data_IF_105490889302
#
_entry.id   IF_105490889302
#
_cell.length_a   1.000
_cell.length_b   1.000
_cell.length_c   1.000
_cell.angle_alpha   90.00
_cell.angle_beta   90.00
_cell.angle_gamma   90.00
#
_symmetry.space_group_name_H-M   'P 1'
#
loop_
_entity.id
_entity.type
_entity.pdbx_description
1 polymer ?
#
# COMPACT_ATOMS: atom_id res chain seq x y z
N UNK A 1 16.33 15.19 -15.64
CA UNK A 1 15.34 14.94 -17.30
C UNK A 1 15.22 16.19 -17.51
N UNK A 2 15.56 16.79 -18.56
CA UNK A 2 14.21 18.05 -19.08
C UNK A 2 13.27 17.88 -18.41
N UNK A 3 12.74 18.84 -17.65
CA UNK A 3 11.34 18.67 -16.74
C UNK A 3 9.91 18.94 -18.28
N UNK A 4 9.73 17.69 -18.50
CA UNK A 4 8.58 16.94 -19.23
C UNK A 4 7.25 17.42 -18.76
N UNK A 5 6.99 18.95 -18.49
CA UNK A 5 5.77 19.69 -17.91
C UNK A 5 4.73 18.44 -18.69
N UNK A 6 4.12 17.42 -18.46
CA UNK A 6 2.93 16.51 -19.00
C UNK A 6 1.92 17.51 -18.38
N UNK A 7 1.06 17.76 -19.96
CA UNK A 7 -0.14 18.66 -19.11
C UNK A 7 -0.60 17.59 -18.32
N UNK A 8 -1.26 18.53 -17.32
CA UNK A 8 -2.15 18.02 -16.45
C UNK A 8 -3.56 17.26 -17.26
N UNK A 9 -3.45 15.83 -16.64
CA UNK A 9 -4.74 15.41 -17.01
C UNK A 9 -5.92 15.54 -16.85
N UNK A 10 -6.84 16.15 -18.01
CA UNK A 10 -8.32 16.48 -17.49
C UNK A 10 -8.96 15.85 -17.07
N UNK A 11 -9.14 15.33 -16.02
CA UNK A 11 -9.93 14.74 -15.04
C UNK A 11 -11.18 15.47 -14.96
N UNK A 12 -12.17 14.80 -15.65
CA UNK A 12 -13.66 14.67 -15.55
C UNK A 12 -14.48 14.03 -14.39
N UNK A 13 -15.00 14.53 -13.43
CA UNK A 13 -15.66 13.62 -12.21
C UNK A 13 -14.46 13.00 -11.59
N UNK A 14 -15.78 12.36 -10.36
CA UNK A 14 -14.78 11.46 -9.49
C UNK A 14 -14.21 10.45 -10.57
N UNK A 15 -13.05 9.45 -9.88
CA UNK A 15 -12.36 8.29 -10.56
C UNK A 15 -12.59 7.27 -9.60
N UNK A 16 -13.00 6.60 -10.39
CA UNK A 16 -13.69 5.17 -9.62
C UNK A 16 -12.82 3.94 -9.48
N UNK A 17 -12.99 2.97 -9.48
CA UNK A 17 -12.16 2.02 -8.69
C UNK A 17 -11.24 1.43 -10.40
N UNK A 18 -12.16 1.21 -11.03
CA UNK A 18 -12.34 0.68 -12.76
C UNK A 18 -11.33 1.64 -13.50
N UNK A 19 -10.97 2.78 -13.11
CA UNK A 19 -10.17 4.09 -13.79
C UNK A 19 -8.49 4.20 -13.08
N UNK A 20 -8.87 3.63 -12.25
CA UNK A 20 -7.53 3.24 -11.31
C UNK A 20 -6.75 1.76 -12.01
N UNK A 21 -7.85 0.80 -12.06
CA UNK A 21 -7.40 -0.35 -12.40
C UNK A 21 -7.36 0.11 -14.27
N UNK A 22 -7.79 0.79 -15.39
CA UNK A 22 -7.19 1.18 -16.38
C UNK A 22 -6.47 1.90 -16.39
N UNK A 23 -5.99 3.12 -15.27
CA UNK A 23 -4.48 3.44 -15.59
C UNK A 23 -3.59 2.35 -15.00
N UNK A 24 -3.64 1.55 -14.41
CA UNK A 24 -2.81 0.48 -13.95
C UNK A 24 -2.33 -0.50 -15.41
N UNK A 25 -3.39 -0.64 -16.60
CA UNK A 25 -3.32 -1.83 -17.32
C UNK A 25 -3.78 -2.64 -16.77
N UNK A 26 -4.84 -2.60 -15.66
CA UNK A 26 -5.38 -4.30 -15.09
C UNK A 26 -6.71 -4.26 -15.88
N UNK A 27 -7.65 -3.29 -16.60
CA UNK A 27 -8.53 -3.12 -16.81
C UNK A 27 -8.56 -2.75 -18.35
N UNK A 28 -8.95 -3.23 -19.39
CA UNK A 28 -9.18 -2.16 -20.83
C UNK A 28 -10.01 -0.75 -20.31
N UNK A 29 -10.13 -0.05 -21.18
CA UNK A 29 -10.62 1.07 -21.01
C UNK A 29 -11.98 1.30 -21.83
N UNK A 30 -13.11 1.48 -21.11
CA UNK A 30 -14.27 1.52 -22.01
C UNK A 30 -14.36 2.82 -22.67
N UNK A 31 -13.81 3.99 -22.80
CA UNK A 31 -13.72 4.82 -22.97
C UNK A 31 -12.97 4.79 -24.27
N UNK A 32 -13.69 5.36 -25.73
CA UNK A 32 -12.76 5.04 -27.42
C UNK A 32 -11.67 5.96 -27.23
N UNK A 33 -11.67 7.36 -26.26
CA UNK A 33 -10.39 8.12 -26.84
C UNK A 33 -9.48 7.89 -25.31
N UNK A 34 -9.41 6.69 -24.61
CA UNK A 34 -8.36 6.98 -23.60
C UNK A 34 -6.87 6.48 -24.15
N UNK A 35 -6.27 7.53 -23.84
CA UNK A 35 -4.51 7.43 -23.89
C UNK A 35 -3.97 6.40 -23.01
N UNK A 36 -3.86 5.42 -23.32
CA UNK A 36 -2.66 4.52 -22.46
C UNK A 36 -1.44 5.10 -22.06
N UNK A 37 -1.22 5.02 -20.73
CA UNK A 37 0.32 5.65 -20.90
C UNK A 37 1.48 5.05 -21.30
N UNK A 38 2.36 5.41 -21.94
CA UNK A 38 3.18 5.17 -22.90
C UNK A 38 4.66 4.51 -22.50
N UNK A 39 4.86 4.83 -21.09
CA UNK A 39 6.09 4.67 -20.19
C UNK A 39 5.43 4.40 -18.63
N UNK A 40 6.08 4.03 -17.68
CA UNK A 40 5.43 3.91 -16.26
C UNK A 40 6.07 4.77 -15.58
N UNK A 41 6.49 5.84 -15.87
CA UNK A 41 6.77 7.33 -15.38
C UNK A 41 5.98 8.10 -15.67
N UNK A 42 5.29 8.08 -16.82
CA UNK A 42 3.74 8.83 -17.41
C UNK A 42 2.82 8.28 -16.67
N UNK A 43 2.40 6.69 -16.19
CA UNK A 43 1.84 5.94 -15.42
C UNK A 43 2.02 6.60 -13.78
N UNK A 44 2.91 6.74 -13.26
CA UNK A 44 3.04 7.22 -12.10
C UNK A 44 2.41 8.50 -11.75
N UNK A 45 3.00 9.29 -12.44
CA UNK A 45 2.62 10.70 -12.74
C UNK A 45 1.10 11.25 -12.77
N UNK A 46 0.31 10.48 -13.75
CA UNK A 46 -0.89 10.55 -13.99
C UNK A 46 -2.01 9.85 -12.49
N UNK A 47 -1.14 8.82 -12.05
CA UNK A 47 -1.58 7.68 -10.98
C UNK A 47 -1.82 9.08 -9.58
N UNK A 48 -0.85 9.98 -9.44
CA UNK A 48 -0.41 11.08 -8.64
C UNK A 48 -1.89 12.39 -8.57
N UNK A 49 -1.90 12.45 -9.94
CA UNK A 49 -2.75 13.26 -10.13
C UNK A 49 -4.21 12.53 -9.81
N UNK A 50 -4.60 11.22 -10.11
CA UNK A 50 -5.77 10.61 -9.82
C UNK A 50 -6.08 10.49 -8.02
N UNK A 51 -4.92 10.29 -7.50
CA UNK A 51 -5.21 10.39 -6.40
C UNK A 51 -5.05 11.46 -5.52
N UNK A 52 -4.44 12.47 -5.65
CA UNK A 52 -5.18 14.25 -5.23
C UNK A 52 -6.54 13.98 -5.84
N UNK A 53 -6.97 14.03 -6.83
CA UNK A 53 -8.45 14.76 -7.31
C UNK A 53 -9.51 13.20 -6.60
N UNK A 54 -9.02 12.08 -6.18
CA UNK A 54 -9.59 11.45 -5.17
C UNK A 54 -9.89 11.84 -3.88
N UNK A 55 -8.78 12.38 -2.88
CA UNK A 55 -8.60 13.17 -2.09
C UNK A 55 -9.56 14.46 -1.55
N UNK A 56 -9.78 14.75 -2.97
CA UNK A 56 -10.77 15.71 -2.99
C UNK A 56 -12.47 15.37 -2.41
N UNK A 57 -12.67 13.70 -2.42
CA UNK A 57 -13.78 13.10 -2.20
C UNK A 57 -14.26 13.11 -0.41
N UNK A 58 -14.73 13.06 0.09
CA UNK A 58 -15.54 12.24 1.29
C UNK A 58 -15.14 11.01 1.91
N UNK A 59 -14.49 11.41 2.66
CA UNK A 59 -13.49 10.02 2.91
C UNK A 59 -14.82 8.25 2.99
N UNK A 60 -15.74 8.42 3.43
CA UNK A 60 -16.68 7.79 2.66
C UNK A 60 -16.73 7.16 1.90
N UNK A 61 -16.63 8.01 0.53
CA UNK A 61 -16.60 7.75 -1.07
C UNK A 61 -15.04 6.98 -1.32
N UNK A 62 -14.27 7.63 -0.62
CA UNK A 62 -12.53 7.34 -1.06
C UNK A 62 -12.80 5.76 -0.29
N UNK A 63 -13.13 5.16 0.66
CA UNK A 63 -13.35 3.72 1.42
C UNK A 63 -13.97 2.98 0.72
N UNK A 64 -14.64 3.40 -0.66
CA UNK A 64 -15.95 2.55 -1.83
C UNK A 64 -14.60 2.11 -2.37
N UNK A 65 -14.61 3.25 -2.97
CA UNK A 65 -13.18 3.20 -4.72
C UNK A 65 -12.13 2.76 -3.94
N UNK A 66 -11.55 2.95 -2.82
CA UNK A 66 -10.51 1.35 -2.52
C UNK A 66 -10.82 0.02 -2.09
N UNK A 67 -11.97 0.10 -1.58
CA UNK A 67 -12.79 -1.05 -0.91
C UNK A 67 -13.04 -1.90 -2.27
N UNK A 68 -13.55 -1.47 -3.47
CA UNK A 68 -13.85 -2.06 -4.49
C UNK A 68 -12.59 -2.26 -4.98
N UNK A 69 -11.72 -1.29 -5.07
CA UNK A 69 -10.11 -1.47 -5.88
C UNK A 69 -9.17 -3.14 -5.55
N UNK A 70 -9.56 -2.99 -4.12
CA UNK A 70 -8.54 -4.24 -3.66
C UNK A 70 -9.43 -5.59 -3.78
N UNK A 71 -10.55 -5.45 -3.51
CA UNK A 71 -11.47 -6.37 -3.58
C UNK A 71 -11.29 -7.14 -5.24
N UNK A 72 -11.41 -6.17 -6.24
CA UNK A 72 -11.21 -6.81 -7.94
C UNK A 72 -10.08 -7.24 -8.14
N UNK A 73 -8.96 -5.97 -8.02
CA UNK A 73 -7.58 -5.90 -8.70
C UNK A 73 -6.25 -5.69 -7.81
N UNK A 74 -6.30 -6.08 -6.28
CA UNK A 74 -5.05 -6.30 -5.99
C UNK A 74 -4.31 -7.40 -5.77
N UNK A 75 -4.59 -8.73 -6.28
CA UNK A 75 -4.06 -9.65 -6.78
C UNK A 75 -2.81 -9.49 -8.20
N UNK A 76 -3.74 -8.82 -9.01
CA UNK A 76 -3.03 -8.44 -10.26
C UNK A 76 -1.45 -7.22 -10.32
N UNK A 77 -2.46 -6.07 -9.29
CA UNK A 77 -1.60 -5.02 -8.54
C UNK A 77 -0.49 -5.57 -8.11
N UNK A 78 -0.58 -6.59 -7.27
CA UNK A 78 0.80 -7.35 -6.44
C UNK A 78 1.75 -7.73 -7.33
N UNK A 79 1.11 -8.70 -8.57
CA UNK A 79 1.49 -9.19 -9.73
C UNK A 79 2.63 -8.40 -10.32
N UNK A 80 2.23 -7.34 -10.86
CA UNK A 80 2.85 -6.51 -11.43
C UNK A 80 3.81 -5.13 -10.37
N UNK A 81 3.49 -4.69 -9.35
CA UNK A 81 4.44 -5.01 -8.30
C UNK A 81 5.78 -5.58 -7.90
N UNK A 82 5.17 -7.17 -8.45
CA UNK A 82 6.50 -7.69 -8.23
C UNK A 82 7.27 -8.04 -9.19
N UNK A 83 6.67 -7.84 -10.47
CA UNK A 83 7.04 -7.61 -11.56
C UNK A 83 6.67 -7.08 -12.78
N UNK A 84 7.18 -5.27 -12.18
CA UNK A 84 7.25 -3.91 -12.72
C UNK A 84 7.78 -4.35 -14.76
N UNK A 85 6.91 -3.50 -14.94
CA UNK A 85 6.92 -4.12 -16.68
C UNK A 85 8.16 -2.69 -17.08
N UNK A 86 8.51 -2.88 -17.98
CA UNK A 86 9.87 -2.16 -18.77
C UNK A 86 9.91 -1.36 -19.79
N UNK A 87 10.24 0.24 -19.96
CA UNK A 87 9.87 0.32 -21.09
C UNK A 87 11.36 0.42 -21.92
N UNK A 88 11.54 0.51 -23.52
CA UNK A 88 12.45 0.08 -23.95
C UNK A 88 13.77 1.32 -23.83
N UNK A 89 13.02 2.26 -23.11
CA UNK A 89 13.63 4.05 -23.30
C UNK A 89 14.33 4.12 -22.08
N UNK A 90 13.77 3.24 -21.13
CA UNK A 90 14.21 3.10 -19.57
C UNK A 90 15.54 3.00 -19.43
N UNK A 91 16.08 4.01 -18.58
CA UNK A 91 17.62 3.99 -18.37
C UNK A 91 17.98 2.98 -17.19
N UNK A 92 19.15 2.17 -17.03
CA UNK A 92 18.99 1.12 -15.46
C UNK A 92 18.69 1.93 -14.59
N UNK A 93 19.55 3.04 -14.11
CA UNK A 93 18.79 3.63 -12.62
C UNK A 93 17.42 4.12 -12.54
N UNK A 94 16.65 4.57 -13.77
CA UNK A 94 15.78 4.47 -13.39
C UNK A 94 14.73 3.16 -13.96
N UNK A 95 14.98 2.01 -14.19
CA UNK A 95 14.32 0.40 -13.99
C UNK A 95 14.44 0.32 -12.54
N UNK A 96 15.59 0.42 -12.04
CA UNK A 96 16.02 -0.03 -10.70
C UNK A 96 15.40 0.98 -9.49
N UNK A 97 15.17 2.20 -9.61
CA UNK A 97 13.92 3.11 -9.15
C UNK A 97 12.88 2.62 -9.45
N UNK A 98 12.06 2.52 -10.21
CA UNK A 98 10.99 2.06 -11.46
C UNK A 98 10.35 0.88 -10.01
N UNK A 99 11.64 -0.23 -9.74
CA UNK A 99 11.21 -1.24 -9.30
C UNK A 99 10.47 -1.14 -7.93
N UNK A 100 10.79 0.40 -7.11
CA UNK A 100 9.99 0.45 -5.90
C UNK A 100 9.12 1.21 -6.46
N UNK A 101 9.26 2.96 -6.56
CA UNK A 101 8.87 4.04 -6.90
C UNK A 101 7.87 3.91 -8.21
N UNK A 102 7.09 3.01 -8.11
CA UNK A 102 6.35 3.06 -9.13
C UNK A 102 4.76 3.41 -8.84
N UNK A 103 3.49 3.14 -9.33
CA UNK A 103 2.88 2.99 -9.84
C UNK A 103 1.68 2.11 -9.12
N UNK A 104 2.35 0.84 -8.91
CA UNK A 104 2.10 -0.28 -8.14
C UNK A 104 2.06 -0.13 -6.84
N UNK A 105 3.70 0.16 -6.50
CA UNK A 105 3.28 0.56 -5.38
C UNK A 105 2.84 1.69 -4.39
N UNK A 106 2.38 3.09 -5.19
CA UNK A 106 1.68 4.23 -4.29
C UNK A 106 0.16 3.74 -4.30
N UNK A 107 -0.13 2.95 -5.14
CA UNK A 107 -1.64 2.20 -4.96
C UNK A 107 -1.58 1.41 -3.50
N UNK A 108 -0.69 0.38 -3.50
CA UNK A 108 -0.31 -0.42 -2.64
C UNK A 108 -0.16 0.22 -1.07
N UNK A 109 0.56 1.03 -1.02
CA UNK A 109 0.62 2.03 -0.21
C UNK A 109 -0.90 2.61 0.42
N UNK A 110 -1.32 3.28 -0.78
CA UNK A 110 -2.74 3.53 -0.71
C UNK A 110 -3.89 3.28 -0.07
N UNK A 111 -3.34 1.62 0.08
CA UNK A 111 -4.82 0.66 0.04
C UNK A 111 -4.42 -0.62 1.62
N UNK A 112 -3.08 0.03 1.61
CA UNK A 112 -2.78 -0.68 2.68
C UNK A 112 -3.70 -0.73 3.87
N UNK A 113 -4.03 -0.14 4.41
CA UNK A 113 -5.24 0.18 5.72
C UNK A 113 -6.53 -0.60 5.29
N UNK A 114 -6.95 -0.92 4.03
CA UNK A 114 -7.94 -1.51 3.50
C UNK A 114 -8.07 -2.62 3.87
N UNK A 115 -9.44 -3.39 4.89
CA UNK A 115 -9.54 -4.58 5.40
C UNK A 115 -9.15 -5.80 4.28
N UNK A 116 -9.52 -5.85 3.20
CA UNK A 116 -9.10 -6.54 1.78
C UNK A 116 -7.56 -7.04 1.35
N UNK A 117 -6.76 -5.89 1.93
CA UNK A 117 -5.69 -6.31 1.78
C UNK A 117 -4.64 -7.32 3.11
N UNK A 118 -5.68 -6.81 4.12
CA UNK A 118 -4.83 -7.85 5.16
C UNK A 118 -5.62 -8.90 5.08
N UNK A 119 -6.92 -9.32 4.13
CA UNK A 119 -7.58 -10.37 3.92
C UNK A 119 -6.54 -11.21 2.79
N UNK A 120 -6.11 -10.90 1.50
CA UNK A 120 -5.17 -10.79 0.93
C UNK A 120 -4.17 -11.48 1.18
N UNK A 121 -3.39 -10.66 1.74
CA UNK A 121 -1.96 -11.00 2.47
C UNK A 121 -2.50 -12.30 3.33
N UNK A 122 -3.15 -12.69 3.84
CA UNK A 122 -3.90 -13.92 4.75
C UNK A 122 -4.35 -14.85 3.93
N UNK A 123 -4.49 -14.86 2.85
CA UNK A 123 -5.98 -16.46 2.16
C UNK A 123 -4.23 -17.09 1.67
N UNK A 124 -4.77 -17.93 1.67
CA UNK A 124 -4.12 -19.43 1.62
C UNK A 124 -4.89 -19.80 0.03
N UNK A 125 -5.21 -19.47 -0.95
CA UNK A 125 -5.52 -19.17 -2.21
C UNK A 125 -4.84 -18.93 -3.04
N UNK A 126 -4.58 -19.84 -4.06
CA UNK A 126 -3.19 -19.75 -5.01
C UNK A 126 -3.37 -18.33 -5.48
N UNK A 127 -4.57 -16.94 -5.72
CA UNK A 127 -4.42 -15.97 -6.29
C UNK A 127 -3.93 -15.10 -5.23
N UNK A 128 -3.92 -15.33 -4.26
CA UNK A 128 -3.21 -14.37 -3.16
C UNK A 128 -1.47 -14.75 -2.83
N UNK A 129 -1.15 -15.92 -3.83
CA UNK A 129 0.16 -16.23 -3.01
C UNK A 129 1.36 -15.34 -3.84
N UNK A 130 1.32 -14.20 -4.05
CA UNK A 130 2.25 -12.89 -4.61
C UNK A 130 1.75 -12.39 -2.80
N UNK A 131 1.02 -12.16 -1.89
CA UNK A 131 1.41 -11.52 -1.09
C UNK A 131 2.21 -11.83 0.37
N UNK A 132 2.81 -13.08 0.01
CA UNK A 132 4.10 -13.67 0.99
C UNK A 132 5.35 -12.75 0.42
N UNK A 133 5.49 -13.08 -0.90
CA UNK A 133 6.49 -12.64 -1.79
C UNK A 133 6.33 -11.32 -1.66
N UNK A 134 5.51 -10.28 -1.48
CA UNK A 134 5.54 -8.67 -1.41
C UNK A 134 6.41 -8.46 -0.49
N UNK A 135 6.15 -9.01 1.00
CA UNK A 135 7.20 -8.59 1.90
C UNK A 135 9.39 -8.80 1.81
N UNK A 136 9.56 -10.05 0.94
CA UNK A 136 10.67 -9.98 0.74
C UNK A 136 11.11 -9.04 -0.41
N UNK A 137 10.15 -8.95 -1.84
CA UNK A 137 10.42 -8.17 -2.71
C UNK A 137 10.92 -6.87 -2.53
N UNK A 138 9.90 -6.09 -1.05
CA UNK A 138 10.22 -4.78 -0.93
C UNK A 138 11.30 -4.55 -0.19
N UNK A 139 11.50 -5.70 0.66
CA UNK A 139 12.53 -5.16 1.66
C UNK A 139 14.25 -5.20 0.61
N UNK A 140 13.98 -6.52 -0.26
CA UNK A 140 15.30 -6.36 -1.22
C UNK A 140 15.68 -4.69 -1.93
N UNK A 141 14.53 -4.47 -2.27
CA UNK A 141 14.52 -3.34 -3.17
C UNK A 141 14.80 -1.88 -2.41
N UNK A 142 14.40 -1.63 -1.01
CA UNK A 142 15.05 -0.45 -0.20
C UNK A 142 16.29 -0.74 0.28
N UNK A 143 16.71 -2.19 0.60
CA UNK A 143 17.88 -2.73 0.64
C UNK A 143 18.85 -2.23 -0.70
N UNK A 144 18.21 -2.74 -1.83
CA UNK A 144 18.95 -2.15 -3.08
C UNK A 144 19.07 -0.62 -3.35
N UNK A 145 18.13 0.10 -3.17
CA UNK A 145 18.30 1.46 -3.43
C UNK A 145 18.48 2.38 -2.14
N UNK A 146 18.78 1.94 -0.76
CA UNK A 146 18.94 2.38 0.20
C UNK A 146 20.66 3.18 0.03
N UNK A 147 21.46 2.92 -0.20
CA UNK A 147 22.84 3.78 -1.10
C UNK A 147 22.46 5.11 -1.46
N UNK A 148 21.60 5.38 -2.26
CA UNK A 148 21.51 5.53 -3.30
C UNK A 148 20.51 7.44 -2.76
N UNK A 149 19.73 6.53 -2.32
CA UNK A 149 18.20 7.32 -1.66
C UNK A 149 19.02 8.11 -0.25
N UNK A 150 19.94 7.08 0.17
CA UNK A 150 20.80 7.89 1.10
C UNK A 150 21.44 9.15 0.89
N UNK A 151 22.41 9.17 -0.14
CA UNK A 151 22.95 10.45 -0.80
C UNK A 151 21.91 11.56 -1.06
N UNK A 152 21.01 11.09 -1.95
CA UNK A 152 19.63 12.32 -2.18
C UNK A 152 19.40 12.88 -0.84
N UNK A 153 19.26 11.97 0.12
CA UNK A 153 18.61 12.50 1.11
C UNK A 153 19.53 14.05 1.81
N UNK A 154 20.74 13.77 2.03
CA UNK A 154 21.96 14.56 2.28
C UNK A 154 22.46 15.91 1.32
N UNK A 155 21.43 15.76 0.30
CA UNK A 155 21.89 16.65 -0.62
C UNK A 155 20.63 17.54 -0.45
N UNK A 156 20.80 18.85 -0.42
CA UNK A 156 20.25 20.20 0.44
C UNK A 156 19.47 20.90 -1.04
N UNK A 157 19.89 20.87 -2.07
CA UNK A 157 19.48 21.34 -3.11
C UNK A 157 18.99 19.88 -3.78
N UNK A 158 18.06 20.50 -5.15
CA UNK A 158 17.32 20.12 -6.13
C UNK A 158 18.21 19.12 -6.63
N UNK A 159 18.51 17.60 -6.72
CA UNK A 159 19.26 16.77 -7.46
C UNK A 159 19.21 17.63 -8.78
N UNK A 160 20.23 17.90 -9.41
CA UNK A 160 20.98 18.27 -10.77
C UNK A 160 20.32 17.28 -11.80
N UNK A 161 20.28 15.49 -11.36
CA UNK A 161 20.58 14.44 -11.97
C UNK A 161 18.88 14.27 -12.05
N UNK A 162 18.31 14.20 -11.16
CA UNK A 162 16.71 13.58 -11.11
C UNK A 162 15.56 14.81 -10.87
N UNK A 163 16.52 16.02 -10.69
CA UNK A 163 15.09 16.78 -10.61
C UNK A 163 14.24 17.10 -9.66
N UNK A 164 14.52 16.29 -8.41
CA UNK A 164 13.94 16.20 -7.18
C UNK A 164 14.42 16.83 -5.84
N UNK A 165 13.53 17.33 -4.94
CA UNK A 165 14.21 17.58 -3.52
C UNK A 165 14.47 16.79 -2.39
N UNK A 166 15.44 17.03 -1.42
CA UNK A 166 15.63 15.61 -1.01
C UNK A 166 14.15 14.98 0.14
N UNK A 167 13.56 16.07 0.45
CA UNK A 167 11.88 16.07 0.91
C UNK A 167 11.57 14.59 -0.01
N UNK A 168 11.55 14.36 -1.33
CA UNK A 168 11.02 13.68 -2.46
C UNK A 168 11.14 12.18 -1.66
N UNK A 169 12.55 12.11 -1.45
CA UNK A 169 13.14 10.88 -1.43
C UNK A 169 12.63 10.16 0.18
N UNK A 170 12.75 11.50 1.21
CA UNK A 170 11.83 11.17 2.05
C UNK A 170 10.85 10.42 2.28
N UNK A 171 9.77 11.17 1.94
CA UNK A 171 8.92 10.59 1.90
C UNK A 171 8.54 9.55 0.92
N UNK A 172 8.97 8.59 0.00
CA UNK A 172 9.27 7.55 -0.82
C UNK A 172 9.88 6.37 0.18
N UNK A 173 10.63 6.84 0.65
CA UNK A 173 11.50 5.71 1.97
C UNK A 173 10.76 5.63 3.01
N UNK A 174 10.46 6.74 3.38
CA UNK A 174 8.52 6.76 4.82
C UNK A 174 7.54 5.68 3.95
N UNK A 175 7.30 5.99 2.77
CA UNK A 175 5.99 5.15 2.49
C UNK A 175 6.61 3.36 2.07
N UNK A 176 7.74 3.44 1.53
CA UNK A 176 8.40 2.12 1.51
C UNK A 176 8.42 1.26 2.92
N UNK A 177 9.26 1.88 4.06
CA UNK A 177 9.03 1.04 5.15
C UNK A 177 8.00 1.31 6.19
N UNK A 178 7.33 1.78 5.43
CA UNK A 178 5.70 2.11 6.68
C UNK A 178 4.86 0.75 5.67
N UNK A 179 4.61 0.69 4.45
CA UNK A 179 4.35 -0.54 3.94
C UNK A 179 4.88 -2.12 4.72
N UNK A 180 5.95 -1.98 4.49
CA UNK A 180 6.97 -3.22 5.24
C UNK A 180 6.92 -3.62 6.30
N UNK A 181 6.04 -2.18 7.25
CA UNK A 181 6.08 -2.40 8.54
C UNK A 181 4.30 -2.77 8.78
N UNK A 182 3.71 -2.73 7.26
CA UNK A 182 2.10 -3.35 7.58
C UNK A 182 2.27 -4.64 7.46
N UNK A 183 2.86 -5.12 6.43
CA UNK A 183 3.67 -6.47 5.97
C UNK A 183 3.96 -7.45 7.10
N UNK A 184 4.93 -6.93 7.70
CA UNK A 184 5.65 -8.11 8.61
C UNK A 184 4.75 -7.77 9.91
N UNK A 185 3.94 -6.43 9.85
CA UNK A 185 2.95 -6.77 11.31
C UNK A 185 1.33 -8.14 10.80
N UNK A 186 1.33 -7.68 9.87
CA UNK A 186 0.03 -8.66 9.20
C UNK A 186 0.55 -10.28 9.66
N UNK A 187 2.09 -10.29 9.07
CA UNK A 187 2.93 -11.88 9.45
C UNK A 187 3.04 -12.23 10.82
N UNK A 188 2.98 -11.29 11.92
CA UNK A 188 3.55 -11.49 12.58
C UNK A 188 3.44 -12.95 13.72
N UNK A 189 2.39 -13.81 13.31
CA UNK A 189 1.75 -14.99 14.05
C UNK A 189 2.73 -15.92 12.79
N UNK A 190 3.41 -15.61 11.61
CA UNK A 190 4.50 -16.40 11.08
C UNK A 190 5.92 -16.60 11.21
N UNK A 191 6.48 -17.29 10.90
CA UNK A 191 7.83 -17.65 11.48
C UNK A 191 8.12 -16.39 10.06
N UNK A 192 8.79 -15.54 10.56
CA UNK A 192 9.80 -14.15 10.05
C UNK A 192 10.63 -15.00 8.68
N UNK A 193 11.30 -15.84 8.96
CA UNK A 193 12.11 -16.39 7.68
C UNK A 193 11.14 -17.11 6.56
N UNK A 194 10.10 -17.10 6.74
CA UNK A 194 8.96 -17.95 5.72
C UNK A 194 8.38 -16.36 4.71
N UNK A 195 8.71 -15.28 4.96
CA UNK A 195 8.09 -13.93 4.23
C UNK A 195 9.43 -12.96 4.26
N UNK A 196 10.55 -13.04 4.74
CA UNK A 196 11.66 -12.46 5.05
C UNK A 196 12.93 -13.06 5.15
N UNK A 197 13.66 -13.32 4.28
CA UNK A 197 15.16 -13.90 4.55
C UNK A 197 16.33 -12.89 5.04
N UNK A 198 16.66 -14.34 6.16
CA UNK A 198 17.78 -13.63 7.05
C UNK A 198 19.01 -13.06 6.74
N UNK A 199 19.32 -13.41 5.25
CA UNK A 199 19.81 -12.18 4.64
C UNK A 199 19.82 -10.46 4.65
N UNK A 200 18.88 -10.52 3.91
CA UNK A 200 18.02 -9.55 3.54
C UNK A 200 17.73 -8.40 4.91
N UNK A 201 17.20 -9.15 5.97
CA UNK A 201 17.01 -8.62 6.87
C UNK A 201 18.39 -7.87 7.64
N UNK A 202 18.96 -8.83 7.53
CA UNK A 202 20.40 -8.06 8.27
C UNK A 202 21.02 -6.90 7.70
N UNK A 203 20.90 -6.58 6.07
CA UNK A 203 21.10 -5.82 5.15
C UNK A 203 20.52 -4.58 5.59
N UNK A 204 19.11 -5.14 5.74
CA UNK A 204 18.10 -3.96 6.29
C UNK A 204 18.23 -3.38 7.16
N UNK A 205 18.54 -3.72 8.91
CA UNK A 205 18.27 -3.21 9.49
C UNK A 205 19.60 -2.29 10.06
N UNK A 206 20.76 -2.15 8.99
CA UNK A 206 21.62 -1.11 9.40
C UNK A 206 20.98 0.27 8.85
N UNK A 207 20.48 0.46 7.58
CA UNK A 207 19.74 1.54 7.03
C UNK A 207 17.92 2.11 8.23
N UNK A 208 17.33 0.98 8.32
CA UNK A 208 16.49 1.49 9.30
C UNK A 208 16.89 2.01 10.49
N UNK A 209 18.12 2.19 11.45
CA UNK A 209 18.64 2.36 12.89
C UNK A 209 18.66 3.85 12.04
N UNK A 210 19.73 3.83 10.84
CA UNK A 210 20.64 5.22 10.68
C UNK A 210 19.38 5.97 10.32
N UNK A 211 18.61 5.41 9.77
CA UNK A 211 16.95 6.54 9.14
C UNK A 211 16.15 7.35 10.50
N UNK A 212 16.05 5.94 10.90
CA UNK A 212 15.71 6.39 12.74
C UNK A 212 15.93 7.40 13.65
N UNK A 213 17.28 7.17 13.80
CA UNK A 213 18.23 7.84 14.04
C UNK A 213 18.66 9.44 13.79
N UNK A 214 18.71 9.83 12.18
CA UNK A 214 19.00 10.96 11.68
C UNK A 214 17.54 11.69 11.74
N UNK A 215 16.13 10.81 11.52
CA UNK A 215 14.84 11.85 11.50
C UNK A 215 14.07 11.53 12.66
N UNK A 216 14.41 11.29 13.93
CA UNK A 216 14.00 11.50 14.84
C UNK A 216 12.59 12.47 15.00
N UNK A 217 11.72 11.90 15.75
CA UNK A 217 10.56 12.65 15.85
C UNK A 217 9.78 13.25 14.38
N UNK A 218 10.26 12.49 13.34
CA UNK A 218 9.97 12.28 11.96
C UNK A 218 9.12 11.64 11.49
N UNK A 219 8.10 11.34 11.01
CA UNK A 219 7.51 10.45 9.89
C UNK A 219 8.19 9.29 9.56
N UNK A 220 9.51 9.75 9.00
CA UNK A 220 10.64 8.62 8.71
C UNK A 220 11.00 7.67 9.40
N UNK A 221 11.51 8.42 10.55
CA UNK A 221 12.23 7.94 11.57
C UNK A 221 11.54 6.62 12.20
N UNK A 222 10.01 7.61 12.34
CA UNK A 222 8.99 6.62 13.59
C UNK A 222 8.50 5.36 12.63
N UNK A 223 8.40 5.96 11.40
CA UNK A 223 8.04 4.44 10.75
C UNK A 223 9.59 3.49 10.90
N UNK A 224 10.73 3.75 10.68
CA UNK A 224 11.83 2.75 10.86
C UNK A 224 11.91 2.24 11.96
N UNK A 225 12.24 3.14 13.32
CA UNK A 225 11.64 2.52 14.71
C UNK A 225 11.12 1.67 14.99
N UNK A 226 9.75 1.63 14.14
CA UNK A 226 8.59 0.39 14.65
C UNK A 226 8.91 -0.72 13.69
N UNK A 227 9.42 -0.36 12.53
CA UNK A 227 9.69 -1.90 11.65
C UNK A 227 10.73 -2.26 12.13
N UNK A 228 11.86 -1.44 12.73
CA UNK A 228 13.23 -2.10 13.59
C UNK A 228 13.02 -3.02 14.95
N UNK A 229 12.29 -2.52 15.83
CA UNK A 229 11.37 -3.23 16.84
C UNK A 229 11.00 -4.54 16.61
N UNK A 230 9.94 -4.71 15.19
CA UNK A 230 9.32 -5.39 15.18
C UNK A 230 10.43 -6.80 14.41
N UNK A 231 11.63 -6.32 13.91
CA UNK A 231 12.33 -7.44 13.14
C UNK A 231 13.60 -7.66 13.74
N UNK A 232 13.78 -6.99 15.38
CA UNK A 232 14.33 -7.07 16.36
C UNK A 232 13.85 -8.36 17.22
N UNK A 233 12.43 -8.26 16.85
CA UNK A 233 11.47 -9.74 18.50
C UNK A 233 11.30 -8.96 19.52
N UNK A 234 11.56 -7.41 20.05
CA UNK A 234 11.84 -7.01 20.99
C UNK A 234 10.18 -7.33 21.34
N UNK A 235 10.40 -8.04 22.82
CA UNK A 235 9.15 -8.53 23.30
C UNK A 235 8.09 -7.30 23.52
N UNK A 236 8.31 -6.58 24.28
CA UNK A 236 7.38 -5.27 24.09
C UNK A 236 6.86 -4.20 22.80
N UNK A 237 7.56 -4.33 21.66
CA UNK A 237 7.00 -4.66 19.97
C UNK A 237 5.56 -5.76 19.63
N UNK A 238 6.13 -6.57 20.24
CA UNK A 238 5.30 -7.83 19.84
C UNK A 238 3.42 -7.84 20.20
N UNK A 239 3.36 -6.85 21.64
CA UNK A 239 1.82 -7.04 22.15
C UNK A 239 1.64 -6.15 21.34
N UNK A 240 2.15 -4.78 20.96
CA UNK A 240 1.85 -3.41 19.70
C UNK A 240 1.01 -4.28 18.42
N UNK A 241 2.10 -4.88 18.34
CA UNK A 241 2.07 -5.55 16.90
C UNK A 241 0.86 -6.41 16.86
N UNK A 242 0.73 -7.41 17.38
CA UNK A 242 -0.59 -8.30 17.95
C UNK A 242 -2.02 -7.59 17.92
N UNK A 243 -1.89 -6.09 18.27
CA UNK A 243 -3.13 -5.19 18.69
C UNK A 243 -3.02 -4.77 17.14
N UNK A 244 -2.46 -3.51 16.44
CA UNK A 244 -1.92 -3.25 15.15
C UNK A 244 -2.93 -4.21 14.07
N UNK A 245 -2.38 -6.10 14.23
CA UNK A 245 -2.76 -7.09 13.33
C UNK A 245 -4.19 -6.91 13.27
N UNK A 246 -4.87 -6.66 14.47
CA UNK A 246 -5.99 -6.66 14.63
C UNK A 246 -6.87 -5.60 13.79
N UNK A 247 -6.42 -4.40 14.22
CA UNK A 247 -7.29 -3.35 13.88
C UNK A 247 -7.33 -2.76 11.85
N UNK A 248 -5.37 -3.80 11.67
CA UNK A 248 -5.27 -4.14 10.04
C UNK A 248 -6.99 -5.06 9.12
N UNK A 249 -7.59 -5.80 10.37
CA UNK A 249 -8.46 -6.49 9.94
C UNK A 249 -10.04 -6.27 9.94
N UNK A 250 -9.97 -5.17 10.74
CA UNK A 250 -11.30 -4.86 11.41
C UNK A 250 -12.14 -5.78 12.21
N UNK A 251 -11.77 -6.13 13.00
CA UNK A 251 -12.15 -7.25 13.58
C UNK A 251 -11.85 -7.44 15.14
N UNK A 252 -11.60 -6.13 15.87
CA UNK A 252 -11.32 -6.08 17.12
C UNK A 252 -12.63 -5.35 17.47
N UNK A 253 -13.97 -4.64 17.00
CA UNK A 253 -14.81 -3.79 16.94
C UNK A 253 -15.63 -4.72 16.57
N UNK A 254 -17.09 -4.13 16.52
CA UNK A 254 -18.28 -4.69 15.67
C UNK A 254 -18.41 -3.48 14.74
N UNK A 255 -19.00 -3.71 13.16
CA UNK A 255 -18.45 -2.85 12.36
C UNK A 255 -19.74 -2.09 12.30
N UNK A 256 -20.88 -1.76 13.06
CA UNK A 256 -21.84 -0.28 12.73
C UNK A 256 -21.20 0.18 14.06
N UNK A 257 -21.26 1.20 13.33
CA UNK A 257 -19.90 2.67 14.16
C UNK A 257 -20.63 3.18 15.43
N UNK A 258 -22.09 2.59 15.79
CA UNK A 258 -23.21 3.34 17.29
C UNK A 258 -22.49 1.58 18.63
N UNK A 259 -21.77 0.72 17.39
CA UNK A 259 -21.40 -0.51 18.84
C UNK A 259 -20.33 -1.06 19.12
N UNK A 260 -19.56 -0.97 20.07
CA UNK A 260 -18.35 -1.10 20.85
C UNK A 260 -17.81 -2.54 21.65
N UNK A 261 -19.18 -3.50 21.12
CA UNK A 261 -18.76 -5.09 21.64
C UNK A 261 -17.76 -5.05 20.79
N UNK A 262 -16.48 -5.63 21.72
CA UNK A 262 -15.42 -6.21 20.68
C UNK A 262 -15.35 -7.97 20.86
N UNK A 263 -16.33 -8.62 21.47
CA UNK A 263 -16.22 -10.21 21.89
C UNK A 263 -17.03 -10.69 21.05
N UNK A 264 -16.93 -12.08 20.82
CA UNK A 264 -18.60 -13.04 19.69
C UNK A 264 -18.62 -12.75 18.35
N UNK A 265 -17.63 -11.70 18.15
CA UNK A 265 -17.85 -11.05 16.36
C UNK A 265 -18.06 -12.10 15.49
N UNK A 266 -19.29 -11.89 14.68
CA UNK A 266 -19.39 -12.70 13.40
C UNK A 266 -18.91 -12.51 12.03
N UNK A 267 -17.94 -12.82 11.24
CA UNK A 267 -17.64 -12.51 10.26
C UNK A 267 -18.49 -12.53 9.09
N UNK A 268 -18.52 -11.25 8.31
CA UNK A 268 -19.85 -10.82 7.25
C UNK A 268 -19.64 -12.39 6.26
N UNK A 269 -20.45 -13.18 5.80
CA UNK A 269 -20.41 -14.09 5.12
C UNK A 269 -19.59 -13.83 3.75
N UNK A 270 -20.52 -12.58 2.68
CA UNK A 270 -19.63 -12.89 1.84
C UNK A 270 -18.36 -11.90 1.38
N UNK A 271 -17.68 -10.69 2.47
CA UNK A 271 -16.97 -10.10 2.04
C UNK A 271 -15.65 -10.62 3.36
N UNK A 272 -15.99 -10.72 4.23
CA UNK A 272 -14.84 -11.54 5.19
C UNK A 272 -14.33 -10.65 5.38
N UNK A 273 -14.32 -9.31 5.53
CA UNK A 273 -13.65 -7.73 6.11
C UNK A 273 -14.02 -7.03 7.19
N UNK A 274 -15.48 -7.41 7.57
CA UNK A 274 -16.15 -6.85 8.52
C UNK A 274 -16.80 -8.14 9.79
N UNK A 275 -16.98 -7.72 10.89
CA UNK A 275 -17.15 -8.76 12.02
C UNK A 275 -18.31 -7.87 12.82
N UNK A 276 -19.35 -8.85 13.58
CA UNK A 276 -20.70 -7.89 13.94
C UNK A 276 -20.89 -8.97 14.89
N UNK A 277 -21.21 -8.06 16.41
CA UNK A 277 -21.52 -8.98 17.48
C UNK A 277 -23.05 -9.85 17.49
N UNK A 278 -23.93 -9.04 16.41
CA UNK A 278 -25.38 -9.91 15.97
C UNK A 278 -25.73 -9.91 14.32
N UNK A 279 -26.49 -10.47 14.05
CA UNK A 279 -26.94 -10.42 12.86
C UNK A 279 -27.99 -9.24 11.90
N UNK A 280 -28.37 -8.51 13.78
CA UNK A 280 -29.31 -7.31 13.57
C UNK A 280 -28.38 -6.06 13.17
N UNK A 281 -27.14 -6.36 13.85
CA UNK A 281 -26.29 -4.95 13.51
C UNK A 281 -26.02 -4.95 12.44
N UNK A 282 -25.34 -6.36 11.26
CA UNK A 282 -24.94 -6.56 10.31
C UNK A 282 -26.27 -5.63 9.47
N UNK A 283 -27.44 -5.97 9.67
CA UNK A 283 -28.94 -5.24 8.59
C UNK A 283 -28.65 -4.19 8.67
N UNK A 284 -28.61 -3.45 9.96
CA UNK A 284 -28.50 -2.04 10.05
C UNK A 284 -27.55 -1.45 9.52
N UNK A 285 -26.13 -2.23 9.31
CA UNK A 285 -25.40 -1.47 8.97
C UNK A 285 -25.32 -1.14 7.69
N UNK A 286 -26.10 -2.57 7.16
CA UNK A 286 -25.75 -2.92 5.72
C UNK A 286 -26.41 -1.66 4.65
N UNK A 287 -27.26 -0.39 5.21
CA UNK A 287 -27.78 0.50 4.62
C UNK A 287 -28.10 1.77 5.48
N UNK A 288 -26.67 1.39 6.37
CA UNK A 288 -26.46 2.58 7.02
C UNK A 288 -26.08 4.20 6.46
N UNK A 289 -26.57 5.14 6.43
CA UNK A 289 -26.82 6.38 5.95
C UNK A 289 -25.46 7.11 5.84
N UNK A 290 -24.84 6.52 7.01
CA UNK A 290 -23.13 7.40 7.14
C UNK A 290 -22.36 6.29 6.50
N UNK A 291 -22.34 5.35 6.39
CA UNK A 291 -21.26 3.99 6.51
C UNK A 291 -22.13 2.96 5.68
N UNK A 292 -22.68 2.77 4.41
CA UNK A 292 -23.18 1.69 4.26
C UNK A 292 -22.69 0.34 3.55
N UNK A 293 -22.24 -0.78 4.62
CA UNK A 293 -21.63 -1.94 4.15
C UNK A 293 -21.82 -2.10 2.83
N UNK A 294 -22.93 -1.95 2.86
CA UNK A 294 -23.44 -2.81 0.85
C UNK A 294 -22.59 -2.11 -0.15
N UNK A 295 -22.23 -0.66 0.01
CA UNK A 295 -20.97 -0.61 -0.86
C UNK A 295 -19.93 -0.64 -0.83
N UNK A 296 -19.18 -1.23 0.36
CA UNK A 296 -18.17 -1.93 0.68
C UNK A 296 -17.87 -3.48 0.45
N UNK A 297 -19.66 -3.83 0.41
CA UNK A 297 -19.05 -5.34 0.45
C UNK A 297 -19.10 -6.22 -0.79
N UNK A 298 -18.03 -6.46 -1.17
CA UNK A 298 -17.66 -7.27 -2.55
C UNK A 298 -16.83 -8.94 -1.69
N UNK A 299 -17.01 -9.74 -3.05
CA UNK A 299 -17.05 -11.30 -2.93
C UNK A 299 -15.57 -10.99 -3.00
N UNK A 300 -14.63 -11.65 -2.81
CA UNK A 300 -12.92 -11.59 -3.46
C UNK A 300 -12.81 -13.71 -3.79
N UNK A 301 -12.13 -13.46 -4.94
CA UNK A 301 -11.34 -14.56 -5.58
C UNK A 301 -10.35 -15.28 -4.67
N UNK A 302 -9.43 -14.53 -4.17
CA UNK A 302 -8.78 -14.57 -2.86
C UNK A 302 -9.61 -14.44 -1.70
#
# INVERSE_FOLDING_TARGET
MNGISLPPARIVGPMWSDDFAVLLGLKESARPNYHKPNNEVERLYRLVAYKNHNAELDEGQQDIVWARFCALYLPATVKLFLNPPTSSGDTPEMIQELKLNSAYFEVLVGIQHIPYFAKYLRSSKPTAAGGKKLTQALAERVVSLAPTWDRHLLSPEVDSRTGRPGDYFKSVIGSAVQLLSTLLTTFVKEDLATVLSAATKAELLPWLQKWSARYMREFLGEVCLRTLGILSGERGFNKGVRSMRKVFKNWDTCGIPTCEVTENLKVCGRCQTVRYCTPGHQRAHWTDPSAPHKEMCHKTDY
#
